data_IF_441968973470
#
_entry.id   IF_441968973470
#
_cell.length_a   1.000
_cell.length_b   1.000
_cell.length_c   1.000
_cell.angle_alpha   90.00
_cell.angle_beta   90.00
_cell.angle_gamma   90.00
#
_symmetry.space_group_name_H-M   'P 1'
#
loop_
_entity.id
_entity.type
_entity.pdbx_description
1 polymer ?
#
# COMPACT_ATOMS: atom_id res chain seq x y z
N UNK A 1 -5.47 -5.49 -24.89
CA UNK A 1 -5.57 -4.01 -24.80
C UNK A 1 -5.67 -3.67 -23.12
N UNK A 2 -6.37 -4.77 -22.48
CA UNK A 2 -6.56 -4.60 -21.23
C UNK A 2 -5.13 -4.26 -19.87
N UNK A 3 -3.86 -5.28 -20.65
CA UNK A 3 -2.37 -4.88 -19.82
C UNK A 3 -2.14 -3.32 -19.96
N UNK A 4 -1.91 -2.76 -21.12
CA UNK A 4 -1.74 -1.69 -21.18
C UNK A 4 -2.29 0.08 -20.76
N UNK A 5 -3.64 -0.49 -20.38
CA UNK A 5 -4.09 0.40 -19.08
C UNK A 5 -3.83 0.09 -17.87
N UNK A 6 -3.31 -1.25 -17.62
CA UNK A 6 -2.65 -0.85 -15.87
C UNK A 6 -1.05 -0.47 -15.61
N UNK A 7 -0.36 -0.98 -17.31
CA UNK A 7 0.89 -0.10 -17.51
C UNK A 7 1.18 0.83 -17.15
N UNK A 8 -0.27 1.69 -18.29
CA UNK A 8 -0.40 3.36 -17.94
C UNK A 8 -0.50 3.62 -17.03
N UNK A 9 -1.14 3.34 -15.96
CA UNK A 9 -1.53 3.30 -14.24
C UNK A 9 -0.49 3.30 -13.49
N UNK A 10 0.54 2.27 -13.57
CA UNK A 10 1.34 1.87 -13.05
C UNK A 10 2.70 2.88 -13.14
N UNK A 11 2.81 3.56 -14.91
CA UNK A 11 3.83 4.60 -15.04
C UNK A 11 3.47 5.91 -14.65
N UNK A 12 2.32 6.60 -14.53
CA UNK A 12 1.44 7.43 -13.47
C UNK A 12 1.61 7.38 -12.48
N UNK A 13 1.44 5.93 -11.51
CA UNK A 13 1.94 6.33 -10.49
C UNK A 13 3.04 6.00 -9.57
N UNK A 14 3.73 5.59 -10.51
CA UNK A 14 5.63 5.98 -10.67
C UNK A 14 6.38 7.07 -10.54
N UNK A 15 5.55 7.88 -11.48
CA UNK A 15 5.99 9.08 -11.75
C UNK A 15 5.85 9.77 -10.71
N UNK A 16 4.03 9.89 -10.00
CA UNK A 16 3.91 10.78 -9.01
C UNK A 16 4.80 10.44 -7.52
N UNK A 17 4.67 8.88 -7.09
CA UNK A 17 5.62 8.65 -6.36
C UNK A 17 7.01 9.29 -6.09
N UNK A 18 7.48 9.41 -7.40
CA UNK A 18 9.16 9.62 -7.56
C UNK A 18 9.14 11.45 -7.17
N UNK A 19 8.20 12.07 -8.22
CA UNK A 19 8.25 13.43 -7.93
C UNK A 19 7.78 13.93 -6.65
N UNK A 20 6.67 13.03 -6.18
CA UNK A 20 6.34 13.58 -4.57
C UNK A 20 7.15 13.24 -3.57
N UNK A 21 8.73 12.72 -3.74
CA UNK A 21 9.70 12.10 -3.25
C UNK A 21 9.30 11.09 -1.63
N UNK A 22 8.31 10.70 -1.61
CA UNK A 22 7.51 9.55 -1.62
C UNK A 22 8.61 7.97 -1.22
N UNK A 23 9.12 8.01 -2.30
CA UNK A 23 10.38 7.04 -2.59
C UNK A 23 11.63 7.18 -1.91
N UNK A 24 11.82 8.34 -0.70
CA UNK A 24 12.78 8.86 0.10
C UNK A 24 12.60 8.20 1.74
N UNK A 25 13.59 7.14 1.32
CA UNK A 25 13.41 7.03 3.25
C UNK A 25 14.15 8.09 4.39
N UNK A 26 14.34 8.88 3.89
CA UNK A 26 14.64 10.37 5.00
C UNK A 26 13.31 10.73 5.08
N UNK A 27 12.27 10.69 4.35
CA UNK A 27 10.73 11.15 4.25
C UNK A 27 9.96 10.31 5.27
N UNK A 28 10.41 9.08 5.15
CA UNK A 28 10.00 8.41 6.24
C UNK A 28 10.51 8.31 7.37
N UNK A 29 11.34 8.50 7.56
CA UNK A 29 11.95 8.41 9.35
C UNK A 29 11.78 9.53 9.39
N UNK A 30 11.39 11.04 8.68
CA UNK A 30 11.04 12.40 9.34
C UNK A 30 9.64 12.46 9.62
N UNK A 31 8.80 11.76 9.27
CA UNK A 31 7.66 11.47 9.67
C UNK A 31 7.33 10.48 11.14
N UNK A 32 8.26 9.38 11.22
CA UNK A 32 8.32 8.91 12.40
C UNK A 32 9.07 9.77 13.72
N UNK A 33 9.83 10.83 13.59
CA UNK A 33 10.44 11.24 14.19
C UNK A 33 9.88 12.81 14.12
N UNK A 34 8.40 13.31 13.64
CA UNK A 34 7.92 14.57 13.61
C UNK A 34 8.33 15.54 13.29
N UNK A 35 9.15 15.17 12.31
CA UNK A 35 9.99 17.11 11.88
C UNK A 35 9.73 17.52 10.33
N UNK A 36 8.82 16.40 9.53
CA UNK A 36 8.36 17.11 8.35
C UNK A 36 6.54 16.35 8.47
N UNK A 37 6.03 17.44 8.44
CA UNK A 37 4.86 16.98 8.02
C UNK A 37 4.49 16.77 6.76
N UNK A 38 5.18 16.54 5.56
CA UNK A 38 5.15 16.58 4.15
C UNK A 38 3.83 14.53 4.16
N UNK A 39 4.64 14.03 4.48
CA UNK A 39 4.20 12.79 4.52
C UNK A 39 3.05 12.51 5.20
N UNK A 40 2.89 12.86 6.07
CA UNK A 40 1.39 13.04 6.98
C UNK A 40 0.45 13.79 5.74
N UNK A 41 0.91 14.63 5.19
CA UNK A 41 0.13 15.50 4.51
C UNK A 41 -0.47 14.49 3.11
N UNK A 42 0.20 13.75 2.71
CA UNK A 42 -0.08 13.12 1.58
C UNK A 42 -0.59 11.87 2.30
N UNK A 43 -0.52 11.15 3.27
CA UNK A 43 -0.94 9.88 3.59
C UNK A 43 -2.59 10.69 3.77
N UNK A 44 -2.95 11.68 4.60
CA UNK A 44 -3.88 12.35 4.72
C UNK A 44 -4.72 12.09 3.59
N UNK A 45 -4.21 13.09 2.72
CA UNK A 45 -4.99 13.73 1.64
C UNK A 45 -5.70 12.51 0.91
N UNK A 46 -4.32 11.32 0.60
CA UNK A 46 -4.82 10.38 0.16
C UNK A 46 -6.10 9.06 0.62
N UNK A 47 -6.32 9.50 1.97
CA UNK A 47 -7.47 8.71 2.89
C UNK A 47 -8.31 9.62 2.37
N UNK A 48 -8.89 10.90 2.87
CA UNK A 48 -9.67 11.69 2.80
C UNK A 48 -10.26 11.53 1.04
N UNK A 49 -9.37 11.68 0.16
CA UNK A 49 -9.65 11.34 -1.07
C UNK A 49 -10.77 9.89 -1.48
N UNK A 50 -9.71 9.05 -0.91
CA UNK A 50 -10.19 7.50 -1.04
C UNK A 50 -11.89 7.13 -0.21
N UNK A 51 -11.82 7.77 0.90
CA UNK A 51 -13.71 7.72 1.52
C UNK A 51 -14.32 8.47 0.54
N UNK A 52 -14.30 10.06 0.38
CA UNK A 52 -14.55 10.29 -0.51
C UNK A 52 -14.89 9.74 -1.79
N UNK A 53 -14.16 9.03 -2.64
CA UNK A 53 -14.25 8.28 -3.45
C UNK A 53 -15.47 6.75 -3.42
N UNK A 54 -14.75 6.19 -1.93
CA UNK A 54 -15.88 5.19 -1.82
C UNK A 54 -17.40 5.85 -1.33
N UNK A 55 -17.57 6.84 -1.12
CA UNK A 55 -18.88 7.46 -0.52
C UNK A 55 -19.45 7.86 -1.81
N UNK A 56 -18.74 8.47 -2.86
CA UNK A 56 -19.79 8.53 -4.07
C UNK A 56 -19.71 7.18 -5.08
N UNK A 57 -18.81 6.58 -5.05
CA UNK A 57 -19.66 4.69 -5.58
C UNK A 57 -20.70 4.44 -5.04
N UNK A 58 -20.69 4.50 -3.67
CA UNK A 58 -22.11 3.78 -2.59
C UNK A 58 -23.52 4.68 -2.87
N UNK A 59 -22.74 6.07 -3.17
CA UNK A 59 -24.13 7.05 -3.56
C UNK A 59 -24.41 7.00 -4.66
N UNK A 60 -23.65 6.65 -5.99
CA UNK A 60 -24.29 6.99 -7.64
C UNK A 60 -24.44 5.26 -7.89
N UNK A 61 -24.23 4.52 -7.05
CA UNK A 61 -24.39 3.07 -7.42
C UNK A 61 -23.64 2.53 -8.89
N UNK A 62 -22.35 3.60 -9.14
CA UNK A 62 -21.05 3.51 -9.83
C UNK A 62 -21.13 1.78 -9.95
N UNK A 63 -20.76 1.57 -11.46
CA UNK A 63 -20.39 0.08 -12.22
C UNK A 63 -19.08 0.31 -12.79
N UNK A 64 -18.81 -1.09 -12.65
CA UNK A 64 -17.36 -1.16 -13.11
C UNK A 64 -17.62 -1.29 -14.77
N UNK A 65 -16.20 -1.12 -15.28
CA UNK A 65 -16.07 -1.40 -16.78
C UNK A 65 -16.50 -1.90 -17.54
N UNK A 66 -16.96 -3.08 -16.72
CA UNK A 66 -18.14 -4.49 -17.57
C UNK A 66 -19.25 -4.40 -16.93
N UNK A 67 -20.04 -3.14 -15.92
CA UNK A 67 -21.05 -2.69 -15.87
C UNK A 67 -21.81 -3.75 -14.27
N UNK A 68 -20.96 -4.39 -14.55
CA UNK A 68 -20.98 -5.06 -12.47
C UNK A 68 -20.97 -4.06 -11.16
N UNK A 69 -21.94 -4.05 -10.03
CA UNK A 69 -21.81 -3.33 -9.28
C UNK A 69 -20.92 -3.26 -8.36
N UNK A 70 -20.51 -2.60 -7.75
CA UNK A 70 -18.97 -2.31 -6.92
C UNK A 70 -19.39 -2.70 -5.40
N UNK A 71 -19.39 -4.06 -5.02
CA UNK A 71 -19.74 -4.46 -3.83
C UNK A 71 -18.70 -4.46 -2.79
N UNK A 72 -18.74 -3.63 -1.97
CA UNK A 72 -17.94 -3.51 -0.48
C UNK A 72 -18.03 -4.49 0.42
N UNK A 73 -16.81 -5.82 0.81
CA UNK A 73 -17.20 -6.87 1.36
C UNK A 73 -16.59 -6.33 3.07
N UNK A 74 -17.36 -5.85 3.97
CA UNK A 74 -17.02 -6.07 5.08
C UNK A 74 -15.71 -6.91 5.50
N UNK A 75 -14.39 -6.42 6.19
CA UNK A 75 -13.18 -6.93 6.73
C UNK A 75 -13.76 -8.04 8.32
N UNK A 76 -13.58 -9.08 8.33
CA UNK A 76 -14.08 -9.57 9.70
C UNK A 76 -13.15 -8.95 10.71
N UNK A 77 -13.86 -8.53 12.14
CA UNK A 77 -13.36 -8.09 13.06
C UNK A 77 -12.83 -8.69 13.78
N UNK A 78 -11.30 -9.21 14.08
CA UNK A 78 -10.55 -9.71 14.84
C UNK A 78 -9.41 -8.66 15.28
N UNK A 79 -10.05 -8.64 17.06
CA UNK A 79 -8.62 -7.43 17.02
C UNK A 79 -7.28 -8.12 17.51
N UNK A 80 -7.15 -9.55 17.05
CA UNK A 80 -5.75 -10.39 18.08
C UNK A 80 -5.10 -10.51 16.94
N UNK A 81 -6.17 -10.59 15.69
CA UNK A 81 -5.42 -10.58 14.14
C UNK A 81 -4.15 -9.36 13.78
N UNK A 82 -5.00 -8.55 13.54
CA UNK A 82 -4.95 -6.65 13.58
C UNK A 82 -3.79 -6.17 14.49
N UNK A 83 -3.56 -6.71 15.28
CA UNK A 83 -3.32 -6.03 16.24
C UNK A 83 -1.80 -6.87 16.28
N UNK A 84 -1.79 -8.36 16.24
CA UNK A 84 -0.09 -8.75 15.83
C UNK A 84 0.04 -8.58 14.59
N UNK A 85 -0.56 -8.69 13.42
CA UNK A 85 -0.31 -8.67 11.97
C UNK A 85 0.16 -7.21 11.67
N UNK A 86 -0.38 -5.84 12.26
CA UNK A 86 -0.43 -4.70 12.31
C UNK A 86 1.10 -4.38 13.02
N UNK A 87 1.29 -4.84 13.92
CA UNK A 87 2.48 -4.75 14.97
C UNK A 87 3.81 -4.86 14.29
N UNK A 88 3.73 -6.34 13.47
CA UNK A 88 4.71 -6.96 12.84
C UNK A 88 5.22 -6.21 11.42
N UNK A 89 3.80 -6.05 10.66
CA UNK A 89 3.73 -5.09 9.84
C UNK A 89 4.42 -3.46 9.75
N UNK A 90 4.33 -3.04 11.14
CA UNK A 90 4.99 -1.72 11.53
C UNK A 90 6.53 -2.04 11.79
N UNK A 91 6.54 -2.96 12.12
CA UNK A 91 8.35 -3.35 12.81
C UNK A 91 9.20 -3.81 11.23
N UNK A 92 8.64 -4.34 10.26
CA UNK A 92 8.90 -4.35 9.05
C UNK A 92 9.09 -3.12 8.39
N UNK A 93 8.23 -2.41 8.16
CA UNK A 93 7.88 -1.48 7.74
C UNK A 93 9.31 -0.12 8.15
N UNK A 94 9.05 -0.17 9.86
CA UNK A 94 10.14 0.63 10.38
C UNK A 94 11.51 0.46 10.27
N UNK A 95 12.14 -0.84 10.28
CA UNK A 95 13.04 -1.55 9.78
C UNK A 95 13.60 -1.35 7.98
N UNK A 96 12.76 -1.73 7.00
CA UNK A 96 13.32 -1.75 5.63
C UNK A 96 13.08 -0.07 5.16
N UNK A 97 11.87 0.89 6.27
CA UNK A 97 11.96 2.27 5.47
C UNK A 97 11.90 2.38 4.21
N UNK A 98 11.01 1.34 3.65
CA UNK A 98 9.91 1.52 2.14
C UNK A 98 8.55 1.06 2.75
N UNK A 99 7.65 1.68 2.16
CA UNK A 99 6.41 0.55 1.84
C UNK A 99 6.64 -0.17 0.80
N UNK A 100 5.30 -0.91 0.22
CA UNK A 100 5.34 -1.72 -0.71
C UNK A 100 5.16 -1.12 -2.01
N UNK A 101 5.02 0.04 -2.27
CA UNK A 101 4.56 0.84 -3.34
C UNK A 101 6.22 1.53 -3.43
N UNK A 102 6.85 2.35 -2.51
CA UNK A 102 8.16 2.52 -2.40
C UNK A 102 8.85 1.15 -2.85
N UNK A 103 9.19 0.70 -2.55
CA UNK A 103 10.34 -0.76 -2.61
C UNK A 103 9.94 -0.65 -4.49
N UNK A 104 9.00 -1.36 -4.95
CA UNK A 104 8.65 -1.28 -6.52
C UNK A 104 9.34 -0.22 -7.20
N UNK A 105 8.83 1.18 -6.35
CA UNK A 105 9.76 2.33 -7.32
C UNK A 105 10.79 2.17 -6.88
N UNK A 106 11.44 2.16 -5.87
CA UNK A 106 13.00 2.52 -5.87
C UNK A 106 13.47 1.21 -6.59
N UNK A 107 13.29 -0.22 -6.64
CA UNK A 107 13.71 -0.79 -7.34
C UNK A 107 13.98 -0.50 -9.07
N UNK A 108 13.05 0.08 -9.33
CA UNK A 108 13.43 0.84 -10.50
C UNK A 108 13.63 2.20 -10.81
N UNK A 109 14.36 2.83 -9.64
CA UNK A 109 15.27 3.95 -9.50
C UNK A 109 16.59 3.32 -9.59
N UNK A 110 16.71 1.83 -9.74
CA UNK A 110 18.13 1.69 -9.60
C UNK A 110 18.52 1.13 -7.50
N UNK A 111 17.48 0.94 -6.63
CA UNK A 111 18.06 0.65 -5.37
C UNK A 111 17.88 -1.12 -5.58
N UNK A 112 18.67 -2.10 -5.85
CA UNK A 112 18.67 -3.39 -6.19
C UNK A 112 19.12 -3.83 -4.41
N UNK A 113 18.85 -3.52 -3.59
CA UNK A 113 18.81 -3.46 -1.89
C UNK A 113 17.57 -3.63 -1.49
N UNK A 114 16.45 -2.87 -2.10
CA UNK A 114 14.93 -3.08 -2.19
C UNK A 114 14.75 -4.30 -2.62
N UNK A 115 14.82 -5.03 -3.88
CA UNK A 115 14.63 -6.24 -4.50
C UNK A 115 14.71 -6.85 -3.73
N UNK A 116 15.59 -7.02 -2.85
CA UNK A 116 16.18 -8.59 -1.80
C UNK A 116 14.93 -8.27 -0.94
N UNK A 117 14.77 -6.66 -0.27
CA UNK A 117 13.33 -6.69 0.86
C UNK A 117 12.43 -7.11 0.28
N UNK A 118 11.85 -6.60 -0.61
CA UNK A 118 10.87 -6.64 -1.64
C UNK A 118 10.48 -8.26 -1.97
N UNK A 119 11.44 -9.04 -2.31
CA UNK A 119 10.93 -10.48 -2.85
C UNK A 119 11.07 -11.17 -1.38
N UNK A 120 11.49 -10.78 0.13
CA UNK A 120 11.72 -11.31 1.09
C UNK A 120 10.14 -11.10 1.74
N UNK A 121 9.58 -10.03 1.16
CA UNK A 121 8.06 -9.43 1.61
C UNK A 121 6.93 -10.31 0.94
N UNK A 122 7.87 -10.97 -0.45
CA UNK A 122 6.70 -11.05 -0.80
C UNK A 122 6.66 -12.97 -0.85
N UNK A 123 7.72 -13.49 -0.40
CA UNK A 123 7.81 -14.86 0.56
C UNK A 123 7.26 -14.93 1.79
N UNK A 124 7.12 -13.71 2.69
CA UNK A 124 6.74 -13.95 3.80
C UNK A 124 5.22 -13.81 3.57
N UNK A 125 4.96 -13.00 2.63
CA UNK A 125 3.27 -13.01 2.57
C UNK A 125 2.55 -14.07 1.77
N UNK A 126 3.03 -14.81 1.27
CA UNK A 126 3.03 -16.25 0.79
C UNK A 126 2.67 -17.46 1.37
N UNK A 127 4.10 -17.42 3.25
CA UNK A 127 4.15 -17.98 3.72
C UNK A 127 3.14 -17.74 4.80
N UNK A 128 2.71 -16.87 5.04
CA UNK A 128 1.34 -16.52 6.00
C UNK A 128 0.34 -16.72 5.20
N UNK A 129 -0.25 -16.41 4.07
CA UNK A 129 -1.57 -17.63 3.13
C UNK A 129 -1.05 -18.68 3.28
N UNK A 130 -0.23 -19.38 3.45
CA UNK A 130 -0.05 -20.95 2.93
C UNK A 130 -0.26 -21.16 4.76
N UNK A 131 -0.11 -20.66 5.94
CA UNK A 131 -0.40 -21.56 7.64
C UNK A 131 -1.90 -20.29 7.61
N UNK A 132 -2.51 -19.68 7.17
CA UNK A 132 -3.57 -18.87 7.43
C UNK A 132 -4.66 -19.67 7.95
N UNK A 133 -4.59 -21.22 7.05
CA UNK A 133 -5.58 -21.91 8.07
C UNK A 133 -5.90 -22.72 9.16
N UNK A 134 -4.04 -22.87 9.62
CA UNK A 134 -3.84 -23.32 10.77
C UNK A 134 -3.78 -22.58 11.67
N UNK A 135 -3.59 -20.62 11.55
CA UNK A 135 -3.35 -20.07 12.53
C UNK A 135 -4.44 -19.63 13.58
N UNK A 136 -4.63 -19.12 14.32
CA UNK A 136 -5.80 -19.58 15.76
C UNK A 136 -6.57 -17.94 15.23
N UNK A 137 -7.89 -18.00 14.62
CA UNK A 137 -8.42 -16.92 13.88
C UNK A 137 -9.40 -15.63 14.93
#
# INVERSE_FOLDING_TARGET
MKLLKFLLLGIVFGIVMAKSEVISWYRIQEMFRFQSFHMYGIIGTAVILGVMGVYLIKKFELRDYHGNPITFYPKEKSIIRYLIGGTIFGLGWALSGACPGPMVVNIGYGFLSMAIVFLFSVVGTFLYGYFRENLPH
#
